data_IF_512240198854
#
_entry.id   IF_512240198854
#
_cell.length_a   1.000
_cell.length_b   1.000
_cell.length_c   1.000
_cell.angle_alpha   90.00
_cell.angle_beta   90.00
_cell.angle_gamma   90.00
#
_symmetry.space_group_name_H-M   'P 1'
#
loop_
_entity.id
_entity.type
_entity.pdbx_description
1 polymer ?
#
# COMPACT_ATOMS: atom_id res chain seq x y z
N UNK A 1 -20.61 -10.82 -1.48
CA UNK A 1 -19.38 -10.59 -0.80
C UNK A 1 -18.36 -12.07 -1.25
N UNK A 2 -17.18 -12.10 -1.50
CA UNK A 2 -16.27 -13.46 -1.35
C UNK A 2 -16.16 -12.68 -0.05
N UNK A 3 -16.89 -14.67 0.93
CA UNK A 3 -16.52 -14.67 2.53
C UNK A 3 -15.11 -14.95 2.21
N UNK A 4 -14.48 -14.51 3.41
CA UNK A 4 -12.88 -15.06 3.46
C UNK A 4 -12.91 -16.67 3.40
N UNK A 5 -11.80 -17.17 2.57
CA UNK A 5 -11.64 -18.55 2.55
C UNK A 5 -11.98 -19.16 3.67
N UNK A 6 -12.57 -20.43 4.28
CA UNK A 6 -12.49 -20.88 5.83
C UNK A 6 -10.68 -21.20 6.20
N UNK A 7 -10.54 -21.00 7.32
CA UNK A 7 -8.98 -21.27 7.61
C UNK A 7 -8.71 -22.72 7.71
N UNK A 8 -7.41 -22.95 7.57
CA UNK A 8 -6.63 -23.87 8.22
C UNK A 8 -7.02 -24.41 9.16
N UNK A 9 -7.42 -26.12 9.33
CA UNK A 9 -8.03 -26.86 10.46
C UNK A 9 -7.06 -28.17 11.31
N UNK A 10 -6.27 -28.26 10.73
CA UNK A 10 -5.29 -29.46 10.92
C UNK A 10 -3.53 -29.03 10.77
N UNK A 11 -3.07 -29.02 11.62
CA UNK A 11 -0.94 -28.59 11.65
C UNK A 11 -0.82 -28.98 10.26
N UNK A 12 -0.99 -29.94 9.45
CA UNK A 12 -0.97 -30.38 8.07
C UNK A 12 -1.17 -29.39 7.36
N UNK A 13 -3.01 -28.87 7.24
CA UNK A 13 -2.97 -27.94 6.30
C UNK A 13 -2.47 -27.01 6.96
N UNK A 14 -1.96 -26.26 7.80
CA UNK A 14 -1.35 -25.13 8.37
C UNK A 14 0.11 -25.23 7.68
N UNK A 15 0.92 -26.21 7.73
CA UNK A 15 2.26 -26.49 7.19
C UNK A 15 2.09 -26.11 5.39
N UNK A 16 1.18 -26.82 5.09
CA UNK A 16 1.40 -26.25 3.52
C UNK A 16 0.29 -25.19 3.36
N UNK A 17 0.08 -24.23 3.55
CA UNK A 17 -0.71 -23.41 3.66
C UNK A 17 0.69 -21.93 3.93
N UNK A 18 1.21 -22.46 5.29
CA UNK A 18 2.55 -21.33 5.41
C UNK A 18 3.57 -21.66 3.95
N UNK A 19 4.02 -22.84 3.86
CA UNK A 19 4.71 -22.92 2.60
C UNK A 19 4.21 -22.55 1.15
N UNK A 20 2.89 -22.47 1.31
CA UNK A 20 2.13 -21.87 -0.07
C UNK A 20 2.39 -20.08 -0.06
N UNK A 21 2.37 -19.84 1.21
CA UNK A 21 2.25 -18.21 1.38
C UNK A 21 4.18 -17.91 1.30
N UNK A 22 4.32 -18.23 1.96
CA UNK A 22 6.19 -18.08 1.36
C UNK A 22 6.78 -18.21 0.79
N UNK A 23 6.25 -19.34 -0.72
CA UNK A 23 6.76 -19.45 -1.97
C UNK A 23 6.01 -18.93 -2.80
N UNK A 24 5.18 -18.16 -2.66
CA UNK A 24 4.04 -18.06 -3.74
C UNK A 24 3.30 -16.53 -3.50
N UNK A 25 3.45 -16.16 -2.07
CA UNK A 25 3.26 -14.48 -1.76
C UNK A 25 3.78 -13.70 -2.02
N UNK A 26 5.54 -14.14 -1.75
CA UNK A 26 5.82 -13.45 -1.64
C UNK A 26 6.18 -12.09 -2.89
N UNK A 27 6.47 -11.18 -2.88
CA UNK A 27 6.71 -10.03 -4.04
C UNK A 27 7.82 -9.88 -4.88
N UNK A 28 8.91 -10.95 -4.78
CA UNK A 28 10.04 -11.21 -4.83
C UNK A 28 10.99 -12.42 -5.22
N UNK A 29 9.73 -13.51 -5.86
CA UNK A 29 9.84 -15.06 -6.05
C UNK A 29 10.90 -15.10 -7.07
N UNK A 30 11.56 -15.85 -6.40
CA UNK A 30 12.34 -16.65 -7.97
C UNK A 30 11.78 -17.68 -8.14
N UNK A 31 10.25 -18.12 -7.95
CA UNK A 31 9.56 -19.27 -8.79
C UNK A 31 8.67 -18.39 -9.70
N UNK A 32 8.81 -16.62 -9.99
CA UNK A 32 8.23 -16.08 -11.15
C UNK A 32 8.40 -16.85 -12.52
N UNK A 33 7.69 -16.69 -13.36
CA UNK A 33 8.07 -16.76 -15.02
C UNK A 33 7.83 -18.13 -15.10
N UNK A 34 8.92 -18.97 -15.57
CA UNK A 34 8.64 -20.63 -15.33
C UNK A 34 9.42 -21.38 -14.95
N UNK A 35 10.03 -20.15 -13.49
CA UNK A 35 10.49 -21.23 -12.53
C UNK A 35 9.71 -21.83 -11.55
N UNK A 36 8.34 -22.13 -11.23
CA UNK A 36 7.32 -22.47 -10.83
C UNK A 36 7.35 -23.74 -11.25
N UNK A 37 8.35 -24.70 -10.29
CA UNK A 37 8.00 -26.33 -10.24
C UNK A 37 7.20 -26.67 -9.30
N UNK A 38 5.31 -26.86 -10.05
CA UNK A 38 4.44 -27.34 -9.69
C UNK A 38 4.36 -28.68 -9.05
N UNK A 39 5.18 -29.37 -9.88
CA UNK A 39 5.64 -31.11 -9.40
C UNK A 39 5.51 -31.28 -7.92
N UNK A 40 6.95 -30.55 -7.96
CA UNK A 40 8.14 -30.62 -6.46
C UNK A 40 6.94 -29.93 -5.48
N UNK A 41 6.10 -29.03 -5.73
CA UNK A 41 5.23 -28.08 -4.59
C UNK A 41 4.46 -29.56 -4.11
N UNK A 42 3.52 -30.42 -5.21
CA UNK A 42 2.63 -31.52 -5.18
C UNK A 42 3.63 -32.49 -4.20
N UNK A 43 4.74 -32.86 -4.45
CA UNK A 43 5.24 -33.84 -4.06
C UNK A 43 5.75 -33.83 -2.41
N UNK A 44 5.57 -32.67 -2.24
CA UNK A 44 6.19 -32.16 -0.88
C UNK A 44 4.80 -32.46 0.63
N UNK A 45 4.03 -32.13 -0.34
CA UNK A 45 2.52 -32.25 0.80
C UNK A 45 2.08 -33.48 0.52
N UNK A 46 0.55 -33.65 1.61
CA UNK A 46 -0.25 -34.81 1.08
C UNK A 46 -1.02 -34.66 0.24
N UNK A 47 -1.39 -35.24 -0.82
CA UNK A 47 -2.56 -34.71 -1.86
C UNK A 47 -3.49 -35.14 -1.03
N UNK A 48 -4.35 -35.37 -0.22
CA UNK A 48 -5.85 -35.39 0.67
C UNK A 48 -5.82 -34.03 0.58
N UNK A 49 -4.94 -33.54 1.66
CA UNK A 49 -4.44 -32.13 2.08
C UNK A 49 -4.78 -31.22 1.11
N UNK A 50 -3.91 -31.14 0.12
CA UNK A 50 -3.99 -30.14 -1.08
C UNK A 50 -5.78 -30.20 -1.49
N UNK A 51 -5.74 -31.41 -1.77
CA UNK A 51 -7.36 -31.60 -2.59
C UNK A 51 -8.50 -30.98 -1.48
N UNK A 52 -8.43 -31.22 -0.27
CA UNK A 52 -9.05 -30.70 0.51
C UNK A 52 -9.29 -29.00 0.62
N UNK A 53 -7.80 -28.47 0.48
CA UNK A 53 -7.86 -27.30 0.55
C UNK A 53 -8.27 -26.65 -0.75
N UNK A 54 -8.46 -27.20 -2.13
CA UNK A 54 -8.75 -26.68 -2.96
C UNK A 54 -10.71 -26.80 -3.02
N UNK A 55 -10.75 -27.97 -2.39
CA UNK A 55 -12.45 -28.34 -2.41
C UNK A 55 -13.18 -26.93 -1.81
N UNK A 56 -12.86 -26.44 -0.63
CA UNK A 56 -12.43 -25.50 0.89
C UNK A 56 -12.41 -24.43 0.12
N UNK A 57 -11.85 -24.05 -1.10
CA UNK A 57 -11.59 -22.68 -1.85
C UNK A 57 -10.57 -21.57 -0.96
N UNK A 58 -9.96 -22.62 -0.08
CA UNK A 58 -8.69 -22.00 0.98
C UNK A 58 -7.31 -22.00 -0.19
N UNK A 59 -7.22 -22.74 -1.40
CA UNK A 59 -6.16 -22.73 -2.18
C UNK A 59 -6.97 -22.34 -2.95
N UNK A 60 -6.53 -22.16 -4.11
CA UNK A 60 -6.75 -21.35 -5.56
C UNK A 60 -6.38 -22.69 -6.81
N UNK A 61 -7.37 -23.22 -7.67
CA UNK A 61 -6.88 -24.25 -8.80
C UNK A 61 -5.47 -23.71 -9.00
N UNK A 62 -4.78 -25.30 -9.51
CA UNK A 62 -3.52 -25.21 -10.16
C UNK A 62 -2.94 -24.55 -11.17
N UNK A 63 -3.74 -24.53 -11.82
CA UNK A 63 -3.74 -23.79 -13.35
C UNK A 63 -3.63 -21.96 -13.47
N UNK A 64 -4.48 -21.43 -12.59
CA UNK A 64 -4.81 -20.17 -11.87
C UNK A 64 -3.11 -20.33 -11.33
N UNK A 65 -2.79 -20.65 -10.13
CA UNK A 65 -1.39 -20.38 -9.49
C UNK A 65 -0.16 -20.33 -10.50
N UNK A 66 -0.10 -21.31 -12.09
CA UNK A 66 1.17 -21.26 -12.99
C UNK A 66 0.36 -20.34 -13.56
N UNK A 67 -0.91 -19.94 -14.06
CA UNK A 67 -1.06 -18.77 -14.98
C UNK A 67 -1.07 -17.33 -13.67
N UNK A 68 -0.74 -17.26 -12.50
CA UNK A 68 -0.54 -16.03 -11.83
C UNK A 68 1.20 -16.17 -12.12
N UNK A 69 1.88 -17.29 -11.54
CA UNK A 69 3.26 -16.99 -11.64
C UNK A 69 4.19 -16.76 -12.97
N UNK A 70 3.18 -17.45 -13.79
CA UNK A 70 3.72 -16.70 -15.31
C UNK A 70 3.81 -15.57 -15.58
N UNK A 71 2.84 -15.01 -15.44
CA UNK A 71 2.80 -13.64 -15.14
C UNK A 71 4.02 -12.69 -14.69
N UNK A 72 4.71 -13.30 -13.71
CA UNK A 72 5.51 -12.29 -13.12
C UNK A 72 5.53 -11.44 -11.87
N UNK A 73 6.15 -11.12 -11.42
CA UNK A 73 5.49 -10.04 -10.12
C UNK A 73 4.62 -8.90 -10.36
N UNK A 74 3.84 -8.32 -9.83
CA UNK A 74 2.98 -7.49 -9.59
C UNK A 74 3.92 -6.53 -11.05
N UNK A 75 3.50 -5.38 -11.55
CA UNK A 75 4.04 -4.52 -12.36
C UNK A 75 4.71 -3.29 -11.52
N UNK A 76 3.96 -2.97 -10.43
CA UNK A 76 4.93 -2.22 -9.67
C UNK A 76 6.09 -2.35 -8.80
N UNK A 77 6.57 -3.66 -8.88
CA UNK A 77 7.78 -4.68 -8.32
C UNK A 77 8.57 -4.51 -9.29
N UNK A 78 8.36 -4.01 -10.34
CA UNK A 78 9.29 -4.62 -11.70
C UNK A 78 10.38 -3.33 -12.17
N UNK A 79 11.45 -3.87 -12.22
CA UNK A 79 12.51 -2.71 -12.66
C UNK A 79 12.14 -1.32 -13.61
N UNK A 80 12.02 -0.44 -13.62
CA UNK A 80 11.83 0.50 -14.28
C UNK A 80 10.38 1.02 -14.50
N UNK A 81 9.71 0.62 -13.61
CA UNK A 81 7.76 0.60 -13.48
C UNK A 81 8.43 1.96 -12.90
N UNK A 82 7.27 2.67 -13.24
CA UNK A 82 7.14 4.35 -12.65
C UNK A 82 5.30 4.44 -12.61
N UNK A 83 5.10 4.22 -11.31
CA UNK A 83 3.26 4.84 -11.84
C UNK A 83 2.73 6.01 -12.50
N UNK A 84 1.61 5.44 -13.45
CA UNK A 84 1.07 6.03 -14.21
C UNK A 84 0.91 7.51 -14.10
N UNK A 85 0.69 7.86 -12.40
CA UNK A 85 0.42 9.15 -11.95
C UNK A 85 1.69 10.41 -12.45
N UNK A 86 2.59 9.25 -12.39
CA UNK A 86 3.72 10.47 -12.41
C UNK A 86 3.96 11.43 -13.71
N UNK A 87 3.71 12.78 -13.69
CA UNK A 87 3.56 13.52 -14.68
C UNK A 87 2.24 13.86 -15.29
N UNK A 88 1.42 13.76 -14.18
CA UNK A 88 -0.07 13.93 -14.41
C UNK A 88 -1.03 14.10 -13.57
N UNK A 89 -1.73 15.79 -13.91
CA UNK A 89 -2.51 16.06 -12.88
C UNK A 89 -4.09 14.99 -12.08
N UNK A 90 -4.16 15.12 -10.64
CA UNK A 90 -4.82 14.68 -9.95
C UNK A 90 -5.86 16.01 -9.20
N UNK A 91 -6.89 15.73 -9.18
CA UNK A 91 -7.92 16.60 -9.08
C UNK A 91 -7.36 16.46 -7.00
N UNK A 92 -8.04 17.48 -6.14
CA UNK A 92 -7.33 17.69 -5.09
C UNK A 92 -8.81 18.19 -3.95
N UNK A 93 -9.92 18.71 -4.41
CA UNK A 93 -11.00 19.48 -4.08
C UNK A 93 -11.32 18.27 -2.90
N UNK A 94 -11.03 17.11 -3.31
CA UNK A 94 -11.17 15.65 -1.95
C UNK A 94 -10.72 16.02 -0.80
N UNK A 95 -9.99 16.87 -0.69
CA UNK A 95 -8.75 17.17 0.70
C UNK A 95 -9.71 18.28 1.61
N UNK A 96 -10.71 19.08 1.10
CA UNK A 96 -11.70 19.85 1.70
C UNK A 96 -12.73 19.09 1.72
N UNK A 97 -13.14 17.85 1.60
CA UNK A 97 -14.42 17.52 1.74
C UNK A 97 -14.21 16.46 3.12
N UNK A 98 -15.31 16.75 4.34
CA UNK A 98 -15.74 16.41 5.57
C UNK A 98 -15.60 14.14 4.66
N UNK A 99 -14.59 14.04 4.75
CA UNK A 99 -14.48 12.69 4.55
C UNK A 99 -13.78 11.79 5.23
N UNK A 100 -12.99 12.68 6.24
CA UNK A 100 -12.24 11.63 6.65
C UNK A 100 -11.98 12.24 8.22
N UNK A 101 -11.60 11.38 9.00
CA UNK A 101 -11.55 11.34 10.41
C UNK A 101 -10.20 12.07 11.11
N UNK A 102 -9.94 13.08 11.12
CA UNK A 102 -8.72 13.61 11.78
C UNK A 102 -8.41 13.06 13.10
N UNK A 103 -7.75 12.66 13.51
CA UNK A 103 -7.06 12.26 14.50
C UNK A 103 -6.40 13.29 15.12
N UNK A 104 -5.08 14.12 14.70
CA UNK A 104 -3.83 14.75 14.58
C UNK A 104 -3.91 15.66 13.93
N UNK A 105 -4.16 16.87 13.97
CA UNK A 105 -4.15 18.33 13.33
C UNK A 105 -5.08 18.16 12.26
N UNK A 106 -4.48 19.03 11.12
CA UNK A 106 -5.89 19.10 9.70
C UNK A 106 -5.55 19.34 8.49
N UNK A 107 -5.86 19.52 7.46
CA UNK A 107 -5.79 19.63 6.03
C UNK A 107 -5.24 20.60 6.23
N UNK A 108 -5.90 21.90 6.49
CA UNK A 108 -5.98 23.49 5.93
C UNK A 108 -4.65 23.44 5.51
N UNK A 109 -4.44 24.86 4.86
CA UNK A 109 -3.44 25.65 4.29
C UNK A 109 -2.45 24.64 3.26
N UNK A 110 -3.26 23.33 2.32
CA UNK A 110 -2.24 23.14 1.51
C UNK A 110 -1.85 23.68 0.14
N UNK A 111 -3.39 24.53 -0.07
CA UNK A 111 -2.97 24.82 -1.33
C UNK A 111 -2.04 25.94 -1.26
N UNK A 112 -1.46 26.77 -0.52
CA UNK A 112 -0.90 27.97 -0.05
C UNK A 112 0.61 27.13 -0.35
N UNK A 113 0.92 25.80 -0.17
CA UNK A 113 1.91 25.29 -0.48
C UNK A 113 3.19 25.12 -1.66
N UNK A 114 3.93 25.10 -1.55
CA UNK A 114 4.84 25.10 -3.17
C UNK A 114 4.75 23.58 -3.24
N UNK A 115 4.59 22.52 -2.26
CA UNK A 115 4.43 21.07 -2.86
C UNK A 115 3.67 20.30 -1.29
N UNK A 116 2.70 20.07 -2.23
CA UNK A 116 1.75 18.81 -1.20
C UNK A 116 2.66 17.13 -1.09
N UNK A 117 3.29 16.65 0.34
CA UNK A 117 2.96 15.28 0.12
C UNK A 117 1.86 14.61 0.80
N UNK A 118 1.26 13.60 0.25
CA UNK A 118 0.17 12.80 0.82
C UNK A 118 0.70 11.69 0.62
N UNK A 119 0.84 11.00 1.95
CA UNK A 119 1.39 9.47 2.29
C UNK A 119 -0.11 8.48 3.00
N UNK A 120 -0.23 7.56 2.33
CA UNK A 120 -1.16 6.62 2.58
C UNK A 120 -0.07 5.31 3.44
N UNK A 121 -0.35 5.16 4.72
CA UNK A 121 0.11 4.17 5.57
C UNK A 121 -0.57 3.04 6.41
N UNK A 122 -0.16 2.55 7.13
CA UNK A 122 -0.51 1.36 8.42
C UNK A 122 0.16 1.52 9.84
N UNK A 123 -0.68 1.15 11.07
CA UNK A 123 0.01 1.18 12.27
C UNK A 123 1.39 0.05 12.27
N UNK A 124 2.00 0.09 11.13
CA UNK A 124 3.82 -0.73 10.81
C UNK A 124 4.47 -0.07 10.41
N UNK A 125 4.44 1.09 10.11
CA UNK A 125 5.55 1.67 9.53
C UNK A 125 5.69 3.36 10.10
N UNK A 126 6.85 3.59 9.47
CA UNK A 126 7.85 4.90 9.85
C UNK A 126 7.25 6.20 9.37
N UNK A 127 7.61 7.48 9.44
CA UNK A 127 6.99 8.72 9.06
C UNK A 127 7.71 9.60 8.49
N UNK A 128 6.65 10.66 7.77
CA UNK A 128 7.34 12.10 7.27
C UNK A 128 7.64 12.92 8.23
N UNK A 129 7.41 12.55 9.68
CA UNK A 129 7.90 13.80 10.09
C UNK A 129 8.94 15.08 10.06
N UNK A 130 10.16 13.80 10.26
CA UNK A 130 10.82 14.83 9.64
C UNK A 130 11.23 16.05 8.37
N UNK A 131 10.44 15.54 7.45
CA UNK A 131 10.74 16.50 6.13
C UNK A 131 9.05 17.25 6.39
N UNK A 132 8.05 17.31 7.56
CA UNK A 132 7.25 17.95 7.87
C UNK A 132 7.69 19.39 8.61
N UNK A 133 8.71 19.35 9.39
CA UNK A 133 9.65 20.10 10.50
C UNK A 133 10.98 20.74 9.59
N UNK A 134 11.51 19.85 8.21
CA UNK A 134 12.65 20.47 7.64
C UNK A 134 12.14 21.67 6.59
N UNK A 135 11.02 21.44 5.86
CA UNK A 135 10.89 21.78 4.86
C UNK A 135 9.07 23.10 4.94
N UNK A 136 9.63 24.20 4.82
CA UNK A 136 8.23 24.49 5.65
C UNK A 136 7.00 25.73 4.95
N UNK A 137 7.75 24.98 3.72
CA UNK A 137 7.10 25.05 1.99
C UNK A 137 6.19 23.75 1.47
N UNK A 138 6.65 22.85 2.62
CA UNK A 138 6.24 21.59 1.94
C UNK A 138 4.84 21.62 2.98
N UNK A 139 4.01 20.72 2.70
CA UNK A 139 2.76 20.31 3.55
C UNK A 139 2.61 18.51 3.47
N UNK A 140 3.08 18.29 4.45
CA UNK A 140 2.25 16.97 4.60
C UNK A 140 1.21 16.90 5.31
N UNK A 141 0.44 15.81 4.81
CA UNK A 141 -0.90 14.75 4.42
C UNK A 141 -0.78 13.75 4.77
N UNK A 142 -1.34 13.07 5.82
CA UNK A 142 -0.92 11.47 6.06
C UNK A 142 -2.39 10.85 5.90
N UNK A 143 -2.75 9.49 5.42
CA UNK A 143 -4.36 8.75 5.29
C UNK A 143 -3.66 7.86 5.96
N UNK A 144 -4.08 7.13 7.28
CA UNK A 144 -3.67 5.72 7.59
C UNK A 144 -5.45 5.11 7.19
N UNK A 145 -4.93 4.00 6.39
CA UNK A 145 -6.15 2.92 5.71
C UNK A 145 -5.65 1.49 5.92
N UNK A 146 -6.08 0.94 7.23
CA UNK A 146 -5.20 -0.97 7.69
C UNK A 146 -6.16 -1.33 6.61
N UNK A 147 -7.18 -1.40 6.20
CA UNK A 147 -7.83 -1.92 4.69
C UNK A 147 -7.46 -1.18 3.75
N UNK A 148 -6.76 -0.89 3.27
CA UNK A 148 -6.18 -0.10 2.12
C UNK A 148 -6.46 -1.32 0.46
N UNK A 149 -5.97 -2.84 0.81
CA UNK A 149 -5.99 -4.17 0.28
C UNK A 149 -7.04 -4.82 -0.02
N UNK A 150 -7.92 -4.72 1.29
CA UNK A 150 -9.49 -5.78 1.52
C UNK A 150 -10.51 -5.15 1.40
N UNK A 151 -10.48 -3.62 2.06
CA UNK A 151 -11.80 -2.77 1.88
C UNK A 151 -12.23 -3.40 3.25
N UNK A 152 -11.18 -3.59 4.21
CA UNK A 152 -11.80 -2.94 5.83
C UNK A 152 -11.60 -1.85 6.11
N UNK A 153 -12.80 -1.33 6.83
CA UNK A 153 -12.51 -0.13 7.65
C UNK A 153 -11.50 0.06 8.61
N UNK A 154 -10.98 1.02 8.76
CA UNK A 154 -9.91 1.07 9.87
C UNK A 154 -10.72 1.62 11.19
N UNK A 155 -10.63 0.77 11.62
CA UNK A 155 -10.54 1.10 13.44
C UNK A 155 -9.90 2.25 13.90
N UNK A 156 -10.82 3.49 13.73
CA UNK A 156 -10.56 4.55 14.20
C UNK A 156 -10.08 4.83 15.72
N UNK A 157 -10.45 3.72 16.54
CA UNK A 157 -10.18 3.95 18.10
C UNK A 157 -8.96 3.44 18.32
N UNK A 158 -8.36 2.45 17.42
CA UNK A 158 -7.06 1.76 17.63
C UNK A 158 -6.11 2.68 17.30
N UNK A 159 -6.71 3.18 15.83
CA UNK A 159 -5.32 4.37 15.24
C UNK A 159 -5.43 5.49 16.16
N UNK A 160 -6.49 5.51 16.69
CA UNK A 160 -6.48 6.82 17.87
C UNK A 160 -5.57 6.49 18.90
N UNK A 161 -5.49 5.23 19.72
CA UNK A 161 -4.70 4.89 20.74
C UNK A 161 -3.16 4.50 20.48
N UNK A 162 -3.08 4.36 18.93
CA UNK A 162 -1.87 3.82 18.39
C UNK A 162 -0.83 5.46 18.36
N UNK A 163 -1.63 6.34 17.96
CA UNK A 163 -0.99 8.03 17.69
C UNK A 163 -0.79 8.43 19.02
N UNK A 164 -1.92 8.41 20.01
CA UNK A 164 -1.93 8.73 21.48
C UNK A 164 -0.59 8.48 21.97
N UNK A 165 0.26 7.17 21.55
CA UNK A 165 1.75 6.78 22.30
C UNK A 165 2.63 7.56 21.56
N UNK A 166 2.36 7.89 20.18
CA UNK A 166 3.67 8.03 19.70
C UNK A 166 4.07 9.41 19.86
N UNK A 167 5.00 9.97 19.85
CA UNK A 167 5.96 11.30 20.37
C UNK A 167 6.36 11.83 19.19
N UNK A 168 6.82 11.18 18.53
CA UNK A 168 7.64 11.58 17.32
C UNK A 168 6.65 11.77 15.60
N UNK A 169 5.54 11.66 15.41
CA UNK A 169 4.56 12.14 14.76
C UNK A 169 4.36 13.12 14.81
N UNK A 170 4.82 14.55 14.05
CA UNK A 170 4.70 15.47 14.42
C UNK A 170 3.66 16.31 13.36
N UNK A 171 2.80 15.44 12.62
CA UNK A 171 2.43 16.04 11.17
C UNK A 171 0.53 15.68 11.47
N UNK A 172 -0.43 16.00 10.05
CA UNK A 172 -1.77 15.78 10.02
C UNK A 172 -2.26 14.29 10.17
N UNK A 173 -2.64 13.50 10.90
CA UNK A 173 -3.09 12.54 10.59
C UNK A 173 -4.33 12.04 10.72
N UNK A 174 -4.96 11.44 9.52
CA UNK A 174 -6.40 11.42 8.61
C UNK A 174 -6.75 10.05 9.27
N UNK A 175 -8.09 9.65 8.71
CA UNK A 175 -8.25 7.90 9.09
C UNK A 175 -9.03 8.17 7.47
N UNK A 176 -8.95 7.91 6.46
CA UNK A 176 -10.10 7.46 4.86
C UNK A 176 -10.69 6.14 5.27
N UNK A 177 -11.60 6.66 5.90
CA UNK A 177 -12.99 6.11 6.37
C UNK A 177 -13.69 5.95 5.09
N UNK A 178 -14.22 6.48 4.36
CA UNK A 178 -14.63 6.33 3.27
C UNK A 178 -13.81 5.86 1.80
N UNK A 179 -12.63 5.87 2.06
CA UNK A 179 -12.08 5.14 0.88
C UNK A 179 -12.37 6.60 0.00
N UNK A 180 -12.42 7.89 0.05
CA UNK A 180 -12.34 8.45 -0.97
C UNK A 180 -10.38 9.18 -1.24
N UNK A 181 -9.52 8.70 -0.16
CA UNK A 181 -8.15 9.25 -0.95
C UNK A 181 -7.52 8.39 -1.73
N UNK A 182 -8.31 6.82 -1.21
CA UNK A 182 -7.72 5.92 -1.49
C UNK A 182 -8.16 5.10 -2.90
N UNK A 183 -9.40 6.02 -3.31
CA UNK A 183 -9.95 6.43 -4.79
C UNK A 183 -9.18 7.03 -5.31
N UNK A 184 -9.59 8.36 -4.91
CA UNK A 184 -8.92 9.54 -5.73
C UNK A 184 -7.00 9.14 -6.37
N UNK A 185 -6.57 8.48 -5.14
CA UNK A 185 -5.04 8.52 -5.31
C UNK A 185 -4.42 7.20 -5.24
N UNK A 186 -4.78 6.54 -4.29
CA UNK A 186 -3.74 5.26 -4.29
C UNK A 186 -4.18 4.19 -5.05
N UNK A 187 -5.43 4.07 -5.67
CA UNK A 187 -5.32 3.04 -6.86
C UNK A 187 -4.94 3.59 -8.10
N UNK A 188 -5.39 4.59 -8.35
CA UNK A 188 -4.89 4.76 -9.63
C UNK A 188 -3.80 5.24 -9.82
N UNK A 189 -2.80 5.17 -8.66
CA UNK A 189 -1.59 4.81 -8.72
C UNK A 189 -0.66 4.03 -9.52
N UNK A 190 -1.90 2.61 -9.36
CA UNK A 190 -1.28 1.18 -9.61
C UNK A 190 -0.31 0.50 -8.77
N UNK A 191 0.30 1.09 -7.47
CA UNK A 191 0.77 0.98 -6.54
C UNK A 191 0.28 0.04 -5.40
N UNK A 192 0.48 -1.16 -5.69
CA UNK A 192 -0.06 -1.93 -4.46
C UNK A 192 0.49 -2.11 -3.10
N UNK A 193 1.41 -1.16 -2.63
CA UNK A 193 2.21 -0.87 -1.59
C UNK A 193 1.84 0.05 -0.73
N UNK A 194 1.95 -0.37 0.38
CA UNK A 194 2.34 1.40 1.77
C UNK A 194 3.66 1.08 2.33
N UNK A 195 4.48 1.67 2.58
CA UNK A 195 3.76 3.25 2.83
C UNK A 195 4.20 3.76 1.38
N UNK A 196 3.23 4.65 1.50
CA UNK A 196 3.25 5.32 -0.01
C UNK A 196 3.28 6.58 -0.23
N UNK A 197 3.76 7.43 -1.02
CA UNK A 197 3.78 9.04 -0.61
C UNK A 197 3.81 9.34 -2.25
N UNK A 198 3.22 10.37 -2.29
CA UNK A 198 2.80 11.20 -3.68
C UNK A 198 3.63 12.65 -2.99
N UNK A 199 4.80 13.24 -4.11
CA UNK A 199 5.00 14.88 -4.17
C UNK A 199 4.33 15.62 -5.62
N UNK A 200 3.44 15.72 -4.80
CA UNK A 200 2.56 16.87 -5.97
C UNK A 200 2.83 18.71 -5.84
N UNK A 201 2.41 19.17 -6.77
CA UNK A 201 2.29 20.42 -6.85
C UNK A 201 1.01 20.82 -6.59
N UNK A 202 0.22 21.14 -5.89
CA UNK A 202 -0.79 22.18 -5.33
C UNK A 202 -1.57 22.94 -6.38
N UNK A 203 -0.81 23.56 -7.01
CA UNK A 203 -1.24 24.83 -7.93
C UNK A 203 -1.74 24.80 -8.83
N UNK A 204 -1.54 23.07 -9.66
CA UNK A 204 -1.42 22.71 -11.00
C UNK A 204 -2.19 20.94 -10.84
N UNK A 205 -2.25 20.42 -9.70
CA UNK A 205 -2.04 19.39 -9.31
C UNK A 205 -1.00 18.42 -10.21
N UNK A 206 -0.28 18.60 -10.11
CA UNK A 206 0.80 17.81 -11.33
C UNK A 206 1.86 17.05 -9.64
N UNK A 207 1.62 15.56 -10.31
CA UNK A 207 2.02 14.20 -9.37
C UNK A 207 3.84 14.60 -10.27
N UNK A 208 4.23 14.85 -9.15
CA UNK A 208 6.05 14.78 -9.66
C UNK A 208 6.74 13.39 -9.28
N UNK A 209 6.51 12.68 -8.03
CA UNK A 209 6.76 11.59 -7.74
C UNK A 209 5.97 10.62 -7.25
N UNK A 210 6.07 9.02 -6.87
CA UNK A 210 5.27 8.22 -6.42
C UNK A 210 6.26 6.96 -5.93
N UNK A 211 6.04 6.63 -4.70
CA UNK A 211 7.11 5.44 -4.09
C UNK A 211 7.01 5.72 -2.59
N UNK A 212 7.54 4.91 -2.30
CA UNK A 212 7.91 4.46 -0.44
C UNK A 212 8.91 5.05 -0.40
N UNK A 213 8.69 6.11 0.81
CA UNK A 213 9.90 6.77 1.42
C UNK A 213 10.94 6.22 2.13
N UNK A 214 10.74 4.99 2.30
CA UNK A 214 11.27 3.69 3.26
C UNK A 214 12.40 3.31 2.79
N UNK A 215 12.04 3.01 1.23
CA UNK A 215 12.74 1.49 0.77
C UNK A 215 13.39 3.01 -0.31
N UNK A 216 12.83 3.65 -0.85
CA UNK A 216 13.59 4.88 -2.16
C UNK A 216 13.82 6.17 -1.40
N UNK A 217 15.00 7.24 -1.64
CA UNK A 217 15.17 8.26 -1.51
C UNK A 217 14.03 9.13 -2.20
N UNK A 218 13.79 9.43 -1.48
CA UNK A 218 12.36 10.99 -1.62
C UNK A 218 12.75 11.94 -1.58
N UNK A 219 14.11 11.96 -1.07
CA UNK A 219 14.69 13.89 -0.52
C UNK A 219 14.97 14.42 -1.34
N UNK A 220 15.88 13.41 -2.62
CA UNK A 220 16.34 13.94 -4.11
C UNK A 220 15.69 14.47 -5.26
N UNK A 221 14.14 13.44 -5.38
CA UNK A 221 12.74 14.24 -6.27
C UNK A 221 12.43 15.45 -5.33
N UNK A 222 12.03 15.57 -3.97
CA UNK A 222 12.20 16.77 -3.38
C UNK A 222 12.50 17.82 -3.42
N UNK A 223 14.09 17.93 -3.18
CA UNK A 223 14.42 19.04 -3.39
C UNK A 223 14.94 19.23 -4.42
N UNK A 224 14.82 18.66 -5.92
CA UNK A 224 15.03 19.20 -7.28
C UNK A 224 13.70 20.05 -7.78
N UNK A 225 12.75 19.04 -7.10
CA UNK A 225 11.09 20.13 -6.89
C UNK A 225 11.13 21.44 -6.44
N UNK A 226 11.52 21.47 -5.20
CA UNK A 226 11.11 22.76 -4.54
C UNK A 226 12.84 23.96 -5.34
N UNK A 227 13.33 23.31 -5.99
CA UNK A 227 14.52 24.14 -6.59
C UNK A 227 14.60 24.86 -8.08
N UNK A 228 12.80 24.24 -8.48
CA UNK A 228 12.30 24.47 -9.88
C UNK A 228 11.18 25.05 -9.31
N UNK A 229 10.54 25.64 -8.45
CA UNK A 229 9.32 26.03 -7.49
C UNK A 229 9.42 27.94 -6.55
#
# INVERSE_FOLDING_TARGET
>A
MPTNPPEPTSPEEHGAMSDFRSNIWNAFQSSYEDKWDQAEYKRRHNRSILENLQQRKVLPPWDAVEAQLKQGPPPFLRPGWRSPLVGKRVELDWLDQDSFVSLQGNCGGWRNKKVLLIEFWATIFGHLSETAVTYPDVKVITFDNEGIFNGTKSNVDEVRRFIARRTDMKYPVLVDVHHTATDALFKPSQTLSIPLVFLITPRDGMVHWVGNAEVEDMGAPLRKLLSTL
#
